data_IF_460327659275
#
_entry.id   IF_460327659275
#
_cell.length_a   1.000
_cell.length_b   1.000
_cell.length_c   1.000
_cell.angle_alpha   90.00
_cell.angle_beta   90.00
_cell.angle_gamma   90.00
#
_symmetry.space_group_name_H-M   'P 1'
#
loop_
_entity.id
_entity.type
_entity.pdbx_description
1 polymer ?
#
# COMPACT_ATOMS: atom_id res chain seq x y z
N UNK A 1 6.50 37.13 -16.39
CA UNK A 1 5.85 36.24 -17.44
C UNK A 1 5.46 35.00 -16.59
N UNK A 2 4.98 34.79 -16.22
CA UNK A 2 4.95 33.67 -15.50
C UNK A 2 4.25 32.54 -16.22
N UNK A 3 4.62 31.29 -16.51
CA UNK A 3 4.57 30.25 -17.53
C UNK A 3 5.02 29.15 -17.19
N UNK A 4 5.64 28.81 -15.92
CA UNK A 4 6.63 27.78 -15.74
C UNK A 4 5.58 27.25 -14.00
N UNK A 5 5.47 25.50 -14.53
CA UNK A 5 5.30 24.71 -13.50
C UNK A 5 3.69 24.21 -13.40
N UNK A 6 2.76 24.96 -13.91
CA UNK A 6 1.89 23.33 -14.04
C UNK A 6 1.53 21.95 -14.30
N UNK A 7 2.78 21.72 -14.99
CA UNK A 7 3.01 20.45 -15.59
C UNK A 7 3.73 19.22 -14.22
N UNK A 8 3.32 19.68 -13.28
CA UNK A 8 3.70 18.54 -12.00
C UNK A 8 2.58 18.36 -10.94
N UNK A 9 1.58 19.03 -10.90
CA UNK A 9 0.50 18.37 -9.88
C UNK A 9 -0.62 17.50 -10.34
N UNK A 10 -0.11 16.36 -9.95
CA UNK A 10 -0.85 15.01 -9.57
C UNK A 10 -2.41 15.58 -9.28
N UNK A 11 -3.43 15.55 -9.97
CA UNK A 11 -4.68 15.60 -9.62
C UNK A 11 -5.35 13.74 -9.15
N UNK A 12 -6.69 14.91 -8.04
CA UNK A 12 -7.39 13.57 -7.54
C UNK A 12 -7.96 13.08 -8.73
N UNK A 13 -8.23 13.74 -9.92
CA UNK A 13 -8.83 12.95 -10.74
C UNK A 13 -7.96 12.00 -11.63
N UNK A 14 -6.70 12.10 -11.74
CA UNK A 14 -5.41 10.92 -11.95
C UNK A 14 -5.63 9.85 -11.07
N UNK A 15 -5.26 10.30 -9.32
CA UNK A 15 -5.65 9.58 -8.74
C UNK A 15 -7.26 8.10 -8.92
N UNK A 16 -8.56 8.78 -9.12
CA UNK A 16 -9.66 8.47 -9.45
C UNK A 16 -9.54 7.31 -10.62
N UNK A 17 -8.71 7.84 -12.05
CA UNK A 17 -8.82 6.90 -12.75
C UNK A 17 -7.45 5.69 -12.41
N UNK A 18 -6.31 6.04 -11.98
CA UNK A 18 -5.59 5.07 -11.25
C UNK A 18 -6.34 4.27 -10.43
N UNK A 19 -7.07 4.59 -9.26
CA UNK A 19 -8.15 3.65 -8.64
C UNK A 19 -8.86 2.69 -9.57
N UNK A 20 -9.57 3.37 -10.27
CA UNK A 20 -10.90 2.76 -11.57
C UNK A 20 -10.08 2.02 -13.04
N UNK A 21 -8.72 1.92 -13.28
CA UNK A 21 -7.81 1.30 -14.24
C UNK A 21 -7.76 0.04 -14.03
N UNK A 22 -7.91 -0.33 -15.17
CA UNK A 22 -8.67 -2.16 -15.93
C UNK A 22 -7.51 -2.86 -14.97
N UNK A 23 -6.30 -2.27 -14.83
CA UNK A 23 -4.96 -2.79 -13.59
C UNK A 23 -5.24 -2.44 -12.24
N UNK A 24 -6.03 -1.51 -11.95
CA UNK A 24 -6.57 -1.85 -10.64
C UNK A 24 -7.98 -2.73 -9.94
N UNK A 25 -8.56 -2.52 -10.97
CA UNK A 25 -10.02 -3.58 -11.04
C UNK A 25 -10.04 -4.80 -11.46
N UNK A 26 -8.43 -5.25 -11.87
CA UNK A 26 -7.80 -6.90 -12.40
C UNK A 26 -7.51 -7.11 -10.92
N UNK A 27 -7.16 -6.23 -9.89
CA UNK A 27 -6.88 -6.29 -8.31
C UNK A 27 -8.10 -7.14 -7.86
N UNK A 28 -9.19 -6.38 -8.10
CA UNK A 28 -10.34 -6.76 -7.38
C UNK A 28 -10.90 -8.52 -7.96
N UNK A 29 -11.08 -8.47 -9.13
CA UNK A 29 -11.12 -9.38 -9.95
C UNK A 29 -9.90 -11.02 -10.18
N UNK A 30 -8.86 -11.07 -10.04
CA UNK A 30 -7.80 -11.71 -9.90
C UNK A 30 -7.80 -12.60 -8.64
N UNK A 31 -8.00 -13.80 -8.20
CA UNK A 31 -7.65 -15.02 -7.32
C UNK A 31 -7.13 -15.90 -8.50
N UNK A 32 -6.46 -16.04 -9.38
CA UNK A 32 -5.91 -16.72 -10.08
C UNK A 32 -4.23 -16.66 -10.39
N UNK A 33 -3.71 -15.72 -10.37
CA UNK A 33 -2.20 -15.66 -10.13
C UNK A 33 -1.77 -14.67 -9.42
N UNK A 34 -1.29 -15.68 -8.25
CA UNK A 34 -0.88 -15.04 -6.79
C UNK A 34 0.12 -13.90 -6.72
N UNK A 35 1.04 -14.08 -8.09
CA UNK A 35 2.43 -13.22 -8.01
C UNK A 35 1.45 -11.73 -8.47
N UNK A 36 0.99 -11.92 -9.54
CA UNK A 36 0.77 -10.52 -10.23
C UNK A 36 -0.68 -9.72 -9.15
N UNK A 37 -1.41 -10.96 -8.32
CA UNK A 37 -1.91 -10.29 -7.36
C UNK A 37 -1.38 -9.42 -5.84
N UNK A 38 0.05 -10.25 -5.71
CA UNK A 38 0.34 -9.86 -4.67
C UNK A 38 1.49 -8.06 -5.26
N UNK A 39 1.87 -8.10 -6.23
CA UNK A 39 2.24 -6.70 -6.73
C UNK A 39 1.44 -5.56 -6.74
N UNK A 40 0.18 -5.97 -7.20
CA UNK A 40 -1.11 -5.00 -7.40
C UNK A 40 -1.64 -4.85 -6.04
N UNK A 41 -2.03 -5.52 -4.93
CA UNK A 41 -2.50 -5.43 -3.67
C UNK A 41 -1.10 -4.84 -3.53
N UNK A 42 -0.08 -5.11 -2.68
CA UNK A 42 0.59 -3.72 -2.53
C UNK A 42 0.60 -2.49 -3.33
N UNK A 43 0.32 -1.90 -3.74
CA UNK A 43 0.43 -0.80 -5.28
C UNK A 43 -1.30 -0.03 -4.39
N UNK A 44 -2.07 -1.25 -4.35
CA UNK A 44 -3.67 -0.26 -3.90
C UNK A 44 -3.77 -0.05 -2.35
N UNK A 45 -2.79 -0.66 -1.65
CA UNK A 45 -2.86 -0.57 -0.46
C UNK A 45 -2.27 0.97 0.08
N UNK A 46 -1.61 0.99 -0.83
CA UNK A 46 -0.64 2.31 -0.72
C UNK A 46 -1.31 3.20 -1.34
N UNK A 47 -2.44 3.66 -2.36
CA UNK A 47 -2.71 4.50 -3.17
C UNK A 47 -4.23 4.82 -2.37
N UNK A 48 -4.57 3.33 -1.61
CA UNK A 48 -6.14 3.73 -0.52
C UNK A 48 -5.55 4.68 0.81
N UNK A 49 -4.24 3.98 0.99
CA UNK A 49 -4.13 4.47 2.61
C UNK A 49 -3.51 5.73 2.87
N UNK A 50 -2.89 6.44 1.47
CA UNK A 50 -2.26 7.30 1.59
C UNK A 50 -0.42 7.54 2.80
N UNK A 51 -0.04 6.17 3.28
CA UNK A 51 0.90 5.94 4.00
C UNK A 51 1.99 6.61 3.25
N UNK A 52 3.50 6.59 4.35
CA UNK A 52 4.93 6.59 3.33
C UNK A 52 5.22 5.35 3.29
N UNK A 53 5.95 5.34 2.38
CA UNK A 53 6.55 3.76 2.15
C UNK A 53 7.35 3.24 3.36
N UNK A 54 7.77 3.94 4.38
CA UNK A 54 8.19 3.54 5.06
C UNK A 54 7.73 3.01 6.56
N UNK A 55 6.15 3.62 6.63
CA UNK A 55 4.73 2.86 7.40
C UNK A 55 4.51 1.46 6.67
N UNK A 56 4.52 1.51 5.61
CA UNK A 56 4.00 0.34 4.82
C UNK A 56 4.83 -0.96 5.13
N UNK A 57 6.52 -0.30 4.77
CA UNK A 57 7.60 -1.85 4.62
C UNK A 57 7.65 -2.00 6.60
N UNK A 58 7.24 -1.28 7.30
CA UNK A 58 6.67 -1.97 8.92
C UNK A 58 5.80 -2.49 8.90
N UNK A 59 4.63 -2.73 7.64
CA UNK A 59 3.45 -3.52 8.06
C UNK A 59 4.34 -5.10 8.04
N UNK A 60 4.40 -5.40 9.58
CA UNK A 60 4.10 -7.40 9.28
C UNK A 60 3.39 -7.98 10.00
N UNK A 61 3.55 -9.29 9.94
CA UNK A 61 2.76 -10.16 10.41
C UNK A 61 2.59 -10.20 11.69
N UNK A 62 3.17 -9.75 12.97
CA UNK A 62 3.12 -9.90 13.74
C UNK A 62 2.60 -8.55 14.18
N UNK A 63 2.48 -7.45 13.64
CA UNK A 63 1.73 -5.92 13.36
C UNK A 63 -0.21 -6.49 12.89
N UNK A 64 0.20 -7.11 11.81
CA UNK A 64 -1.65 -7.66 11.57
C UNK A 64 -2.11 -8.91 12.32
N UNK A 65 -1.61 -9.65 13.14
CA UNK A 65 -2.43 -10.65 14.03
C UNK A 65 -2.61 -9.99 15.48
N UNK A 66 -2.03 -8.54 15.48
CA UNK A 66 -2.37 -7.42 16.40
C UNK A 66 -3.68 -6.64 16.28
N UNK A 67 -4.02 -6.58 14.79
CA UNK A 67 -4.98 -5.89 14.29
C UNK A 67 -6.62 -5.65 14.73
N UNK A 68 -7.09 -4.81 15.22
CA UNK A 68 -8.47 -4.28 15.70
C UNK A 68 -9.22 -4.21 14.66
N UNK A 69 -10.49 -5.49 15.17
CA UNK A 69 -11.56 -5.84 13.93
C UNK A 69 -12.58 -5.37 14.30
N UNK A 70 -13.52 -4.66 13.63
CA UNK A 70 -14.39 -4.10 14.00
C UNK A 70 -15.38 -4.52 12.56
N UNK A 71 -16.23 -4.02 12.64
CA UNK A 71 -17.84 -4.65 11.81
C UNK A 71 -17.57 -4.75 10.67
N UNK A 72 -16.84 -3.21 10.20
CA UNK A 72 -17.40 -2.70 8.59
C UNK A 72 -15.61 -2.26 8.37
N UNK A 73 -14.15 -2.31 9.13
CA UNK A 73 -12.99 -2.29 8.85
C UNK A 73 -12.13 -3.33 9.86
N UNK A 74 -10.59 -2.91 9.59
CA UNK A 74 -10.08 -3.40 10.32
C UNK A 74 -8.88 -2.27 10.30
N UNK A 75 -8.22 -2.15 11.27
CA UNK A 75 -7.11 -0.61 11.82
C UNK A 75 -5.82 -1.86 12.48
N UNK A 76 -4.58 -1.96 11.26
CA UNK A 76 -3.85 -2.62 11.86
C UNK A 76 -2.45 -1.28 12.40
N UNK A 77 -1.91 -1.10 13.88
CA UNK A 77 -1.03 -0.17 14.16
C UNK A 77 0.46 -1.00 13.93
N UNK A 78 0.79 0.13 13.58
CA UNK A 78 2.42 -0.07 13.11
C UNK A 78 3.13 0.61 14.41
N UNK A 79 3.94 -0.18 15.43
CA UNK A 79 4.40 0.53 16.10
C UNK A 79 5.84 1.46 15.74
N UNK A 80 6.17 2.83 16.03
CA UNK A 80 7.53 3.58 15.77
C UNK A 80 8.25 2.41 15.27
N UNK A 81 8.75 2.58 14.20
CA UNK A 81 10.13 2.39 13.45
C UNK A 81 11.27 3.63 13.14
N UNK A 82 12.58 3.49 13.94
CA UNK A 82 13.06 4.36 13.79
C UNK A 82 13.20 5.38 12.28
N UNK A 83 13.11 6.45 12.37
CA UNK A 83 13.64 7.65 11.39
C UNK A 83 12.77 8.20 11.18
N UNK A 84 11.05 7.87 10.80
CA UNK A 84 10.41 8.57 9.61
C UNK A 84 8.57 9.28 10.25
N UNK A 85 8.77 9.10 11.21
CA UNK A 85 7.12 9.49 11.22
C UNK A 85 7.09 9.60 13.13
N UNK A 86 6.63 10.71 13.60
CA UNK A 86 5.90 10.83 14.88
C UNK A 86 4.77 10.40 15.67
N UNK A 87 5.12 9.12 16.48
CA UNK A 87 3.92 8.14 17.11
C UNK A 87 3.63 7.09 16.00
N UNK A 88 2.72 5.72 16.39
CA UNK A 88 2.42 4.65 15.81
C UNK A 88 1.42 5.04 14.54
N UNK A 89 1.90 4.69 13.81
CA UNK A 89 1.01 4.65 12.63
C UNK A 89 -0.30 3.64 12.74
N UNK A 90 -1.32 4.32 11.56
CA UNK A 90 -2.73 3.32 11.44
C UNK A 90 -2.76 3.38 10.43
N UNK A 91 -3.04 2.27 10.00
CA UNK A 91 -2.87 1.40 8.32
C UNK A 91 -4.93 0.83 8.69
N UNK A 92 -5.60 1.75 7.93
CA UNK A 92 -7.27 1.00 7.77
C UNK A 92 -7.22 0.12 6.58
N UNK A 93 -7.99 -0.85 6.44
CA UNK A 93 -8.31 -1.80 6.19
C UNK A 93 -9.95 -2.22 6.15
N UNK A 94 -9.98 -1.60 4.74
CA UNK A 94 -11.84 -1.75 4.58
C UNK A 94 -12.21 -3.37 4.45
N UNK A 95 -13.67 -3.94 4.80
CA UNK A 95 -13.62 -5.11 4.99
C UNK A 95 -13.26 -6.13 4.27
N UNK A 96 -13.27 -5.78 2.53
CA UNK A 96 -13.08 -6.75 1.57
C UNK A 96 -11.67 -6.80 1.34
N UNK A 97 -11.08 -5.69 1.39
CA UNK A 97 -9.37 -5.05 1.57
C UNK A 97 -8.55 -6.28 2.77
N UNK A 98 -9.33 -6.23 3.95
CA UNK A 98 -8.75 -7.22 4.97
C UNK A 98 -8.53 -8.69 4.50
N UNK A 99 -10.10 -9.23 3.90
CA UNK A 99 -9.68 -10.60 3.35
C UNK A 99 -8.59 -11.02 2.88
N UNK A 100 -8.21 -9.92 1.91
CA UNK A 100 -6.92 -10.22 1.02
C UNK A 100 -6.17 -10.19 1.73
N UNK A 101 -5.65 -9.07 2.66
CA UNK A 101 -4.74 -9.23 3.30
C UNK A 101 -4.16 -10.95 3.98
N UNK A 102 -5.54 -11.07 4.86
CA UNK A 102 -5.55 -12.43 5.21
C UNK A 102 -5.29 -13.34 4.69
N UNK A 103 -5.51 -13.81 3.27
CA UNK A 103 -5.34 -14.75 2.18
C UNK A 103 -4.02 -14.64 2.00
N UNK A 104 -3.22 -13.30 1.78
CA UNK A 104 -1.87 -12.93 1.99
C UNK A 104 -1.03 -13.95 2.07
N UNK A 105 -1.52 -13.34 3.65
CA UNK A 105 -0.81 -13.96 4.34
C UNK A 105 -0.65 -15.44 4.58
N UNK A 106 -2.24 -16.06 4.41
CA UNK A 106 -2.00 -17.58 4.33
C UNK A 106 -1.11 -18.10 3.36
N UNK A 107 -1.32 -17.55 2.34
CA UNK A 107 -0.57 -18.05 1.05
C UNK A 107 0.94 -17.96 1.62
N UNK A 108 1.63 -17.05 2.13
CA UNK A 108 2.59 -16.76 2.22
C UNK A 108 3.21 -18.05 3.79
N UNK A 109 2.71 -17.90 4.35
CA UNK A 109 2.97 -19.01 5.36
C UNK A 109 2.78 -20.06 5.02
N UNK A 110 2.55 -20.56 3.97
CA UNK A 110 2.49 -22.34 3.35
C UNK A 110 3.17 -22.20 2.36
N UNK A 111 3.68 -20.79 1.46
CA UNK A 111 5.13 -21.32 0.52
C UNK A 111 6.58 -21.69 1.29
N UNK A 112 6.99 -22.84 0.33
CA UNK A 112 7.88 -23.83 0.95
C UNK A 112 9.18 -22.80 1.69
N UNK A 113 9.50 -21.73 0.42
CA UNK A 113 10.46 -21.00 1.07
C UNK A 113 10.31 -19.77 2.19
N UNK A 114 9.45 -19.82 2.76
CA UNK A 114 9.12 -18.78 4.31
C UNK A 114 8.76 -19.18 4.98
N UNK A 115 10.12 -19.05 5.90
CA UNK A 115 10.35 -18.68 7.58
C UNK A 115 9.53 -18.10 8.34
N UNK A 116 8.40 -18.45 8.49
CA UNK A 116 7.64 -17.52 9.11
C UNK A 116 8.08 -17.34 10.91
N UNK A 117 9.08 -17.98 11.38
CA UNK A 117 9.21 -17.48 13.04
C UNK A 117 10.41 -16.13 12.29
N UNK A 118 11.43 -16.28 11.42
CA UNK A 118 12.16 -15.46 10.86
C UNK A 118 11.76 -13.71 10.16
N UNK A 119 10.41 -14.43 9.45
CA UNK A 119 10.17 -13.26 9.17
C UNK A 119 8.77 -12.62 9.72
N UNK A 120 8.29 -12.91 11.05
CA UNK A 120 6.97 -12.56 11.92
C UNK A 120 7.39 -11.04 11.86
N UNK A 121 8.46 -10.36 11.93
CA UNK A 121 8.77 -8.55 12.79
C UNK A 121 9.02 -8.23 11.17
N UNK A 122 9.35 -8.84 9.72
CA UNK A 122 9.95 -8.13 8.77
C UNK A 122 8.65 -7.47 8.18
N UNK A 123 9.00 -6.96 6.98
CA UNK A 123 7.87 -6.94 6.03
C UNK A 123 6.86 -7.91 5.71
N UNK A 124 5.56 -7.49 5.51
CA UNK A 124 4.47 -8.43 5.04
C UNK A 124 5.02 -8.44 3.06
N UNK A 125 5.72 -7.90 2.89
CA UNK A 125 5.93 -7.59 0.96
C UNK A 125 7.25 -7.85 0.69
N UNK A 126 7.01 -9.17 0.36
CA UNK A 126 8.63 -10.25 0.28
C UNK A 126 8.57 -10.11 -1.43
N UNK A 127 9.86 -10.53 -1.79
CA UNK A 127 10.43 -11.36 -3.30
C UNK A 127 10.42 -12.63 -2.09
N UNK A 128 10.79 -13.25 -3.62
CA UNK A 128 11.34 -14.42 -3.90
C UNK A 128 12.49 -14.54 -4.24
N UNK A 129 13.70 -15.61 -3.92
CA UNK A 129 15.04 -15.37 -5.22
C UNK A 129 15.06 -16.86 -4.97
N UNK A 130 14.67 -16.85 -6.02
CA UNK A 130 15.40 -18.28 -6.63
C UNK A 130 16.49 -19.21 -6.74
N UNK A 131 17.63 -18.09 -6.33
CA UNK A 131 18.56 -18.56 -6.49
C UNK A 131 19.00 -19.12 -4.90
N UNK A 132 18.66 -18.71 -3.94
CA UNK A 132 18.82 -18.67 -2.49
C UNK A 132 17.79 -19.56 -1.90
N UNK A 133 16.54 -19.71 -2.91
CA UNK A 133 15.12 -20.40 -2.40
C UNK A 133 14.84 -20.04 -1.10
N UNK A 134 14.80 -18.36 -0.82
CA UNK A 134 13.94 -17.37 0.57
C UNK A 134 13.24 -16.58 -0.02
N UNK A 135 12.43 -16.50 1.19
CA UNK A 135 11.92 -15.28 1.12
C UNK A 135 12.49 -13.88 1.56
N UNK A 136 12.94 -12.84 1.12
CA UNK A 136 13.14 -11.42 1.52
C UNK A 136 12.11 -10.10 1.62
N UNK A 137 12.67 -9.60 2.62
CA UNK A 137 11.24 -8.47 2.52
C UNK A 137 11.99 -7.31 1.53
N UNK A 138 10.81 -7.38 0.90
CA UNK A 138 11.29 -5.39 0.16
C UNK A 138 11.69 -4.42 1.09
N UNK A 139 12.70 -3.98 0.14
CA UNK A 139 13.08 -2.80 0.54
C UNK A 139 12.16 -1.51 0.06
N UNK A 140 11.94 -0.46 1.10
CA UNK A 140 11.43 0.82 0.83
C UNK A 140 11.98 1.31 -0.95
N UNK A 141 13.15 0.96 -1.04
CA UNK A 141 13.51 1.73 -3.14
C UNK A 141 12.37 0.88 -3.73
N UNK A 142 12.53 -0.95 -3.65
CA UNK A 142 11.74 -1.64 -4.03
C UNK A 142 10.52 -1.44 -3.99
N UNK A 143 9.87 -1.03 -3.18
CA UNK A 143 8.60 -0.82 -2.80
C UNK A 143 8.24 0.83 -3.95
N UNK A 144 9.06 1.36 -3.82
CA UNK A 144 8.79 2.81 -4.52
C UNK A 144 9.22 2.53 -5.83
N UNK A 145 10.26 2.14 -6.57
CA UNK A 145 9.86 1.45 -8.17
C UNK A 145 8.92 0.66 -8.49
N UNK A 146 7.81 -0.56 -7.53
CA UNK A 146 6.77 -0.91 -7.67
C UNK A 146 5.59 -0.15 -8.03
N UNK A 147 5.56 1.75 -7.07
CA UNK A 147 4.65 2.47 -7.55
C UNK A 147 4.69 3.03 -8.79
N UNK A 148 6.40 3.72 -8.81
CA UNK A 148 6.69 4.17 -10.02
C UNK A 148 6.43 3.61 -10.74
N UNK A 149 5.88 2.24 -11.20
CA UNK A 149 6.22 0.98 -12.99
C UNK A 149 4.31 0.86 -13.07
N UNK A 150 3.71 1.00 -11.64
CA UNK A 150 2.00 0.93 -11.93
C UNK A 150 1.81 2.54 -12.15
N UNK A 151 2.43 3.54 -11.74
CA UNK A 151 2.03 4.70 -12.05
C UNK A 151 2.47 4.83 -13.34
N UNK A 152 3.58 4.37 -14.07
CA UNK A 152 3.77 4.47 -15.62
C UNK A 152 3.18 3.87 -16.63
N UNK A 153 2.47 2.61 -15.98
CA UNK A 153 1.37 1.57 -16.73
C UNK A 153 0.18 2.48 -17.09
N UNK A 154 -0.10 3.26 -15.75
CA UNK A 154 -1.44 3.96 -16.19
C UNK A 154 -1.50 4.93 -17.26
N UNK A 155 -0.71 6.02 -16.78
CA UNK A 155 -0.47 7.59 -17.19
C UNK A 155 0.75 7.66 -17.74
N UNK A 156 1.54 6.45 -18.51
CA UNK A 156 2.59 6.57 -19.91
C UNK A 156 3.91 7.28 -18.99
N UNK A 157 3.95 8.06 -17.48
CA UNK A 157 4.72 8.77 -17.36
C UNK A 157 5.44 8.07 -16.27
N UNK A 158 6.89 8.43 -15.45
CA UNK A 158 6.83 7.76 -14.39
C UNK A 158 6.79 9.25 -13.35
N UNK A 159 6.30 8.46 -12.11
CA UNK A 159 6.20 9.63 -11.14
C UNK A 159 6.95 9.26 -9.35
N UNK A 160 7.12 10.14 -8.50
CA UNK A 160 7.32 9.78 -7.12
C UNK A 160 6.17 9.63 -6.21
N UNK A 161 6.54 8.87 -5.38
CA UNK A 161 5.59 8.39 -4.91
C UNK A 161 5.20 9.01 -3.31
N UNK A 162 5.95 9.92 -3.28
CA UNK A 162 6.12 11.39 -2.31
C UNK A 162 4.81 12.27 -3.15
N UNK A 163 4.86 12.35 -4.62
CA UNK A 163 3.91 13.66 -5.10
C UNK A 163 2.24 12.70 -5.44
N UNK A 164 2.34 11.21 -5.56
CA UNK A 164 1.12 10.62 -4.91
C UNK A 164 0.78 10.62 -3.77
N UNK A 165 0.74 10.50 -2.82
CA UNK A 165 0.16 10.90 -1.48
C UNK A 165 -0.57 11.61 -0.95
N UNK A 166 -0.20 13.42 -1.50
CA UNK A 166 -1.01 14.08 -1.07
C UNK A 166 -2.33 14.26 -1.41
N UNK A 167 -2.42 14.06 -3.13
CA UNK A 167 -3.46 13.66 -3.82
C UNK A 167 -4.42 12.98 -3.31
N UNK A 168 -3.64 12.01 -3.06
CA UNK A 168 -4.56 10.31 -2.65
C UNK A 168 -5.29 10.74 -1.31
N UNK A 169 -4.51 11.22 -0.37
CA UNK A 169 -5.12 11.89 1.25
C UNK A 169 -6.31 13.00 0.83
N UNK A 170 -5.92 13.57 -0.67
CA UNK A 170 -7.00 15.14 -0.57
C UNK A 170 -8.20 14.13 -1.33
N UNK A 171 -8.07 13.24 -1.96
CA UNK A 171 -9.50 12.35 -2.91
C UNK A 171 -10.09 11.55 -1.40
N UNK A 172 -9.70 10.99 -0.80
CA UNK A 172 -9.80 10.54 0.57
C UNK A 172 -10.48 11.16 1.37
N UNK A 173 -9.93 12.20 1.53
CA UNK A 173 -11.13 13.36 2.59
C UNK A 173 -12.48 13.80 1.59
N UNK A 174 -12.02 13.98 0.30
CA UNK A 174 -13.29 14.90 -0.63
C UNK A 174 -14.15 13.63 -0.88
N UNK A 175 -13.93 12.16 -0.71
CA UNK A 175 -15.44 11.17 -0.49
C UNK A 175 -15.92 10.78 0.78
N UNK A 176 -15.44 11.44 1.54
CA UNK A 176 -15.69 11.00 3.14
C UNK A 176 -16.25 12.02 3.72
N UNK A 177 -15.70 13.19 3.80
CA UNK A 177 -15.55 14.57 4.70
C UNK A 177 -16.67 15.44 4.00
N UNK A 178 -16.96 15.52 2.84
CA UNK A 178 -17.10 16.65 1.45
C UNK A 178 -16.23 17.53 1.53
N UNK A 179 -16.91 18.87 1.30
CA UNK A 179 -15.49 20.32 0.75
C UNK A 179 -16.11 20.57 2.32
N UNK A 180 -14.98 20.92 3.25
CA UNK A 180 -14.75 21.48 4.01
C UNK A 180 -14.84 21.30 6.02
N UNK A 181 -14.59 19.71 6.07
CA UNK A 181 -15.04 19.08 7.39
C UNK A 181 -12.69 18.89 7.64
N UNK A 182 -12.93 19.34 8.61
CA UNK A 182 -10.95 19.10 9.00
C UNK A 182 -11.69 17.73 10.16
N UNK A 183 -10.71 16.87 9.89
CA UNK A 183 -10.17 15.36 11.25
C UNK A 183 -9.59 16.17 12.29
N UNK A 184 -9.78 16.17 13.01
CA UNK A 184 -8.75 16.94 14.24
C UNK A 184 -7.32 15.68 13.94
N UNK A 185 -6.21 16.46 13.79
CA UNK A 185 -5.10 15.44 14.36
C UNK A 185 -4.83 15.09 15.79
N UNK A 186 -5.00 13.69 15.74
CA UNK A 186 -4.59 13.38 17.22
C UNK A 186 -3.52 12.42 16.89
#
# INVERSE_FOLDING_TARGET
MEAESLQSLITPDQIRSLLKSRKVNVIESLLQDLISFFLAFRNYLLVVNGQTTGVLQALSPAAINKARITSDSTVVTIAKHKTDYMGPAHVGFPKPLWTYVESYLHCLKNFPSYDTKAMRKSSIFVRFDASTQTAMALSSSAINKGINKLWAEVHGTPVSTTKIRKPVVTHVRNQYLGPGTCWPLT
#
